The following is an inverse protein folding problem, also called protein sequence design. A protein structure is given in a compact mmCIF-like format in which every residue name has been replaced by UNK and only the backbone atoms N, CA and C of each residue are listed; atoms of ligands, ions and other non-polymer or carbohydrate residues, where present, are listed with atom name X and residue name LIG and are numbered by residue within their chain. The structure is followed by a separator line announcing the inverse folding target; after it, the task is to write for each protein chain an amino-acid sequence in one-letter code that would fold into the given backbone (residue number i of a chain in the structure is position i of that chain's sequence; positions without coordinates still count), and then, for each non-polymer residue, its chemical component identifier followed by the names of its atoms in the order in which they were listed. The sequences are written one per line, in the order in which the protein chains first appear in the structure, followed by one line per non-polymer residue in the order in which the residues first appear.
data_IF_916289258836
#
_entry.id   IF_916289258836
#
_cell.length_a   1.000
_cell.length_b   1.000
_cell.length_c   1.000
_cell.angle_alpha   90.00
_cell.angle_beta   90.00
_cell.angle_gamma   90.00
#
_symmetry.space_group_name_H-M   'P 1'
#
loop_
_entity.id
_entity.type
_entity.pdbx_description
1 polymer ?
#
# COMPACT_ATOMS: atom_id res chain seq x y z
N UNK A 1 -37.33 0.37 25.05
CA UNK A 1 -37.98 -0.30 26.21
C UNK A 1 -39.39 -0.67 26.17
N UNK A 2 -39.95 -2.01 25.70
CA UNK A 2 -41.61 -2.20 26.23
C UNK A 2 -42.03 -2.79 27.06
N UNK A 3 -43.09 -1.77 27.93
CA UNK A 3 -43.80 -2.14 29.17
C UNK A 3 -45.18 -2.44 28.17
N UNK A 4 -45.65 -3.80 29.13
CA UNK A 4 -47.15 -3.64 29.03
C UNK A 4 -47.94 -2.92 29.80
N UNK A 5 -48.69 -2.30 28.84
CA UNK A 5 -49.59 -1.53 29.94
C UNK A 5 -50.77 -1.88 30.63
N UNK A 6 -50.32 -1.86 32.20
CA UNK A 6 -51.15 -2.18 33.29
C UNK A 6 -52.76 -2.66 32.88
N UNK A 7 -52.85 -3.93 33.21
CA UNK A 7 -54.61 -4.36 32.60
C UNK A 7 -55.39 -4.49 31.55
N UNK A 8 -54.08 -4.47 30.28
CA UNK A 8 -54.07 -4.98 29.08
C UNK A 8 -53.17 -5.45 28.80
N UNK A 9 -53.08 -6.90 27.75
CA UNK A 9 -52.21 -7.61 27.17
C UNK A 9 -51.44 -7.04 25.70
N UNK A 10 -50.79 -5.63 26.05
CA UNK A 10 -50.54 -4.62 25.43
C UNK A 10 -49.01 -4.09 25.70
N UNK A 11 -48.43 -3.64 24.64
CA UNK A 11 -47.36 -3.01 25.00
C UNK A 11 -47.29 -1.18 24.27
N UNK A 12 -46.82 -0.25 25.51
CA UNK A 12 -47.10 1.13 24.93
C UNK A 12 -45.74 1.52 24.22
N UNK A 13 -45.49 2.31 24.15
CA UNK A 13 -44.47 3.37 23.55
C UNK A 13 -45.18 4.54 23.88
N UNK A 14 -43.95 5.32 24.81
CA UNK A 14 -44.08 6.62 25.02
C UNK A 14 -43.20 7.86 23.97
N UNK A 15 -43.89 8.99 24.18
CA UNK A 15 -43.02 9.90 23.41
C UNK A 15 -42.32 10.72 24.88
N UNK A 16 -41.77 10.76 25.35
CA UNK A 16 -40.75 11.98 25.65
C UNK A 16 -39.17 12.78 25.11
N UNK A 17 -38.76 13.69 25.94
CA UNK A 17 -37.58 14.23 25.64
C UNK A 17 -36.78 13.85 25.73
N UNK A 18 -35.41 14.14 25.03
CA UNK A 18 -34.45 13.54 25.11
C UNK A 18 -33.56 13.53 25.97
N UNK A 19 -32.67 12.87 27.00
CA UNK A 19 -32.05 12.55 28.16
C UNK A 19 -32.76 13.19 29.12
N UNK A 20 -33.85 12.97 29.25
CA UNK A 20 -34.77 13.26 30.56
C UNK A 20 -35.40 12.15 31.28
N UNK A 21 -34.83 12.57 32.56
CA UNK A 21 -35.86 11.54 33.43
C UNK A 21 -37.37 11.92 33.59
N UNK A 22 -38.69 10.99 33.24
CA UNK A 22 -39.78 11.52 33.79
C UNK A 22 -40.15 10.16 34.85
N UNK A 23 -40.75 10.68 35.48
CA UNK A 23 -41.65 10.06 37.20
C UNK A 23 -42.79 9.23 36.14
N UNK A 24 -43.72 8.67 37.20
CA UNK A 24 -44.62 7.86 36.64
C UNK A 24 -45.75 8.92 36.80
N UNK A 25 -46.04 10.10 36.87
CA UNK A 25 -47.43 11.18 37.32
C UNK A 25 -46.50 11.79 35.45
N UNK A 26 -46.08 12.07 34.59
CA UNK A 26 -45.71 12.28 33.25
C UNK A 26 -45.10 13.91 33.66
N UNK A 27 -45.21 14.42 34.83
CA UNK A 27 -45.42 15.86 34.52
C UNK A 27 -44.39 16.67 35.95
N UNK A 28 -43.14 15.97 35.45
CA UNK A 28 -41.62 16.76 35.74
C UNK A 28 -40.53 15.75 35.41
N UNK A 29 -39.66 16.46 35.56
CA UNK A 29 -37.93 15.82 35.59
C UNK A 29 -37.64 15.25 36.76
N UNK A 30 -37.87 13.93 37.17
CA UNK A 30 -37.68 13.09 38.30
C UNK A 30 -36.12 13.18 38.75
N UNK A 31 -35.86 12.94 40.54
CA UNK A 31 -34.65 11.98 40.58
C UNK A 31 -34.33 10.56 39.89
N UNK A 32 -33.81 9.92 40.03
CA UNK A 32 -33.46 8.80 39.40
C UNK A 32 -34.17 7.98 40.64
N UNK A 33 -35.51 7.07 40.13
CA UNK A 33 -36.04 6.53 41.29
C UNK A 33 -36.44 5.09 40.59
N UNK A 34 -37.50 4.11 41.19
CA UNK A 34 -37.86 3.00 41.02
C UNK A 34 -39.10 3.22 40.30
N UNK A 35 -39.27 2.86 38.79
CA UNK A 35 -40.16 3.04 37.96
C UNK A 35 -40.16 4.60 37.31
N UNK A 36 -38.78 5.17 37.38
CA UNK A 36 -38.27 6.48 36.71
C UNK A 36 -38.02 5.95 34.93
N UNK A 37 -38.17 6.53 33.91
CA UNK A 37 -37.44 6.36 32.66
C UNK A 37 -36.71 7.47 32.04
N UNK A 38 -35.71 6.44 31.82
CA UNK A 38 -34.21 7.61 31.27
C UNK A 38 -34.50 7.27 29.46
N UNK A 39 -34.90 8.19 28.98
CA UNK A 39 -35.03 8.36 27.13
C UNK A 39 -33.40 8.53 26.33
N UNK A 40 -33.03 7.56 25.93
CA UNK A 40 -31.72 7.93 25.48
C UNK A 40 -32.16 7.53 23.46
N UNK A 41 -31.79 9.34 23.32
CA UNK A 41 -32.06 9.27 21.66
C UNK A 41 -30.76 8.92 21.01
N UNK A 42 -30.85 8.20 19.91
CA UNK A 42 -29.74 8.07 18.94
C UNK A 42 -29.45 8.77 18.00
N UNK A 43 -29.44 10.23 17.86
CA UNK A 43 -29.29 11.35 16.86
C UNK A 43 -28.80 10.96 15.87
N UNK A 44 -28.61 11.65 14.57
CA UNK A 44 -27.93 11.40 13.27
C UNK A 44 -26.77 11.35 13.16
N UNK A 45 -26.25 12.23 14.36
CA UNK A 45 -24.67 12.48 14.72
C UNK A 45 -24.16 11.37 15.38
N UNK A 46 -25.39 10.76 16.46
CA UNK A 46 -24.68 9.22 17.15
C UNK A 46 -25.14 8.17 16.19
N UNK A 47 -25.78 8.27 15.30
CA UNK A 47 -25.69 7.10 13.88
C UNK A 47 -24.57 7.52 12.81
N UNK A 48 -23.65 8.59 13.00
CA UNK A 48 -22.56 8.91 11.88
C UNK A 48 -21.53 7.59 12.07
N UNK A 49 -22.24 6.22 11.21
CA UNK A 49 -21.21 5.40 11.13
C UNK A 49 -19.87 5.55 10.76
N UNK A 50 -18.75 5.46 11.31
CA UNK A 50 -17.06 6.04 11.05
C UNK A 50 -16.76 5.01 9.91
N UNK A 51 -17.94 5.04 8.44
CA UNK A 51 -17.62 4.51 7.69
C UNK A 51 -16.66 5.49 6.82
N UNK A 52 -16.78 6.76 6.77
CA UNK A 52 -16.15 7.67 5.96
C UNK A 52 -14.68 8.04 6.77
N UNK A 53 -14.41 7.74 7.74
CA UNK A 53 -13.05 7.58 8.25
C UNK A 53 -11.99 6.19 8.20
N UNK A 54 -13.47 5.30 7.89
CA UNK A 54 -12.70 3.54 7.36
C UNK A 54 -12.30 3.97 5.92
N UNK A 55 -12.90 4.28 5.36
CA UNK A 55 -12.83 4.33 3.74
C UNK A 55 -11.55 5.11 3.64
N UNK A 56 -11.32 6.50 4.45
CA UNK A 56 -10.21 7.16 4.24
C UNK A 56 -8.92 6.22 4.55
N UNK A 57 -8.98 5.79 5.71
CA UNK A 57 -7.61 4.71 6.49
C UNK A 57 -7.46 3.75 5.65
N UNK A 58 -8.69 3.07 5.24
CA UNK A 58 -8.40 1.62 3.49
C UNK A 58 -7.69 2.84 2.32
N UNK A 59 -7.88 3.52 1.82
CA UNK A 59 -7.46 4.76 0.68
C UNK A 59 -6.09 5.24 1.08
N UNK A 60 -5.83 5.73 2.23
CA UNK A 60 -4.57 5.93 3.06
C UNK A 60 -3.30 4.50 2.86
N UNK A 61 -3.72 3.37 3.71
CA UNK A 61 -3.22 2.09 3.62
C UNK A 61 -2.68 1.63 2.15
N UNK A 62 -3.81 2.08 1.39
CA UNK A 62 -3.71 0.78 -0.17
C UNK A 62 -2.33 2.23 -1.11
N UNK A 63 -2.80 3.15 -0.65
CA UNK A 63 -1.30 4.43 -0.70
C UNK A 63 0.04 4.08 -0.56
N UNK A 64 0.02 3.91 0.87
CA UNK A 64 1.37 3.72 1.87
C UNK A 64 1.78 1.99 1.09
N UNK A 65 0.91 0.82 0.84
CA UNK A 65 1.58 0.02 0.29
C UNK A 65 2.11 -0.14 -1.20
N UNK A 66 1.33 1.02 -2.09
CA UNK A 66 2.11 1.68 -3.07
C UNK A 66 3.28 2.46 -2.92
N UNK A 67 3.11 2.99 -2.00
CA UNK A 67 4.37 3.76 -1.43
C UNK A 67 5.50 3.25 -0.88
N UNK A 68 5.54 1.80 -0.37
CA UNK A 68 6.14 1.42 0.03
C UNK A 68 7.56 0.58 -0.94
N UNK A 69 8.78 1.28 -0.50
CA UNK A 69 9.59 0.82 -1.33
C UNK A 69 9.65 -0.38 -1.56
N UNK A 70 9.40 -1.28 -2.30
CA UNK A 70 9.33 -2.92 -2.59
C UNK A 70 10.87 -3.63 -2.37
N UNK A 71 12.03 -2.63 -2.43
CA UNK A 71 13.05 -3.15 -2.35
C UNK A 71 13.70 -1.74 -1.04
N UNK A 72 15.01 -2.30 -0.64
CA UNK A 72 15.76 -1.26 0.65
C UNK A 72 16.42 -0.06 -0.28
N UNK A 73 16.76 0.83 0.59
CA UNK A 73 17.38 2.36 -0.59
C UNK A 73 18.82 1.72 -1.38
N UNK A 74 18.47 2.40 -2.40
CA UNK A 74 19.08 1.99 -3.89
C UNK A 74 19.22 1.08 -4.28
N UNK A 75 18.43 -0.08 -4.27
CA UNK A 75 18.18 -1.43 -5.21
C UNK A 75 16.60 -1.45 -5.37
N UNK A 76 16.68 -1.47 -6.84
CA UNK A 76 15.37 -1.59 -7.47
C UNK A 76 14.80 -2.79 -7.74
N UNK A 77 13.49 -3.33 -7.39
CA UNK A 77 12.97 -4.47 -7.16
C UNK A 77 12.82 -4.77 -8.74
N UNK A 78 13.48 -5.79 -9.58
CA UNK A 78 13.24 -6.37 -10.46
C UNK A 78 12.53 -7.51 -10.68
N UNK A 79 11.58 -7.82 -11.81
CA UNK A 79 10.77 -9.00 -12.12
C UNK A 79 11.50 -10.55 -12.15
N UNK A 80 11.27 -11.01 -11.25
CA UNK A 80 11.90 -12.46 -12.02
C UNK A 80 11.07 -13.51 -12.56
N UNK A 81 11.94 -13.46 -14.46
CA UNK A 81 10.89 -14.26 -15.34
C UNK A 81 10.15 -15.85 -14.31
N UNK A 82 9.17 -15.96 -15.41
CA UNK A 82 8.10 -17.12 -15.34
C UNK A 82 7.81 -17.12 -13.52
N UNK A 83 7.91 -16.13 -12.92
CA UNK A 83 7.17 -16.13 -11.82
C UNK A 83 6.50 -14.71 -11.33
N UNK A 84 5.70 -14.57 -10.02
CA UNK A 84 5.29 -13.05 -9.60
C UNK A 84 5.75 -12.62 -8.54
N UNK A 85 6.86 -12.82 -8.26
CA UNK A 85 7.67 -12.47 -7.15
C UNK A 85 8.58 -11.62 -7.88
N UNK A 86 9.66 -11.07 -6.98
CA UNK A 86 10.71 -10.02 -7.43
C UNK A 86 12.26 -10.38 -6.22
N UNK A 87 13.08 -9.79 -7.25
CA UNK A 87 14.50 -9.53 -6.34
C UNK A 87 14.76 -8.36 -6.50
N UNK A 88 16.11 -7.72 -5.52
CA UNK A 88 15.88 -6.77 -5.21
C UNK A 88 17.55 -6.52 -5.28
N UNK A 89 17.79 -5.57 -6.88
CA UNK A 89 19.06 -5.62 -7.51
C UNK A 89 19.53 -4.36 -7.75
N UNK A 90 20.31 -3.45 -7.26
CA UNK A 90 21.76 -2.38 -7.67
C UNK A 90 21.83 -2.28 -9.13
N UNK A 91 21.01 -1.75 -9.70
CA UNK A 91 21.25 -2.04 -10.97
C UNK A 91 22.17 -1.12 -11.76
N UNK A 92 23.22 -0.33 -10.26
CA UNK A 92 23.84 0.76 -10.95
C UNK A 92 25.30 -0.43 -10.50
N UNK A 93 25.32 -1.44 -10.41
CA UNK A 93 26.40 -2.10 -10.44
C UNK A 93 26.73 -3.65 -10.72
N UNK A 94 25.22 -4.43 -10.68
CA UNK A 94 24.47 -5.56 -11.26
C UNK A 94 25.09 -5.79 -12.79
N UNK A 95 25.75 -6.77 -12.91
CA UNK A 95 25.94 -7.33 -14.49
C UNK A 95 25.16 -7.39 -15.68
N UNK A 96 24.05 -8.03 -14.61
CA UNK A 96 22.86 -9.02 -16.14
C UNK A 96 21.59 -7.78 -15.89
N UNK A 97 21.58 -6.86 -15.08
CA UNK A 97 20.66 -5.94 -15.68
C UNK A 97 21.31 -4.53 -15.41
N UNK A 98 22.14 -4.33 -15.74
CA UNK A 98 22.68 -2.86 -15.97
C UNK A 98 22.11 -1.43 -16.40
N UNK A 99 22.02 -1.16 -15.56
CA UNK A 99 21.03 0.28 -16.31
C UNK A 99 19.57 0.55 -15.87
N UNK A 100 19.03 -0.76 -15.68
CA UNK A 100 17.66 -1.29 -15.32
C UNK A 100 17.50 -3.13 -14.80
N UNK A 101 16.18 -3.20 -14.95
CA UNK A 101 16.56 -4.85 -14.98
C UNK A 101 15.77 -5.15 -15.58
N UNK A 102 16.57 -6.19 -16.50
CA UNK A 102 16.68 -7.02 -17.19
C UNK A 102 14.86 -7.45 -17.87
N UNK A 103 14.57 -7.91 -16.99
CA UNK A 103 12.89 -8.18 -17.27
C UNK A 103 12.02 -7.39 -16.87
N UNK A 104 12.15 -5.93 -16.60
CA UNK A 104 11.54 -5.37 -16.29
C UNK A 104 11.24 -4.96 -14.24
N UNK A 105 10.46 -3.93 -14.31
CA UNK A 105 10.41 -3.03 -12.93
C UNK A 105 9.36 -3.84 -12.36
N UNK A 106 9.29 -4.37 -11.13
CA UNK A 106 8.57 -4.98 -10.26
C UNK A 106 7.42 -4.38 -10.05
N UNK A 107 6.00 -4.07 -10.63
CA UNK A 107 4.69 -3.35 -10.38
C UNK A 107 4.95 -1.78 -11.43
N UNK A 108 5.60 -1.77 -11.94
CA UNK A 108 6.19 -0.94 -12.98
C UNK A 108 6.02 -1.03 -14.35
N UNK A 109 4.93 -0.53 -15.30
CA UNK A 109 4.97 -1.23 -16.91
C UNK A 109 5.43 -0.29 -17.66
N UNK A 110 6.43 0.64 -17.36
CA UNK A 110 7.09 1.61 -18.15
C UNK A 110 8.82 2.15 -17.29
N UNK A 111 9.61 0.49 -17.12
CA UNK A 111 10.51 0.80 -16.61
C UNK A 111 11.73 0.83 -17.59
N UNK A 112 12.74 1.34 -17.83
CA UNK A 112 13.69 1.19 -18.61
C UNK A 112 14.09 -0.30 -18.36
N UNK A 113 14.68 -0.90 -19.48
CA UNK A 113 15.12 -2.56 -19.56
C UNK A 113 16.90 -2.26 -19.39
N UNK A 114 17.12 -3.25 -18.15
CA UNK A 114 18.65 -3.24 -18.29
C UNK A 114 18.74 -4.07 -19.33
N UNK A 115 21.13 -4.21 -18.97
CA UNK A 115 21.43 -4.94 -20.38
C UNK A 115 22.23 -6.38 -19.53
N UNK A 116 22.61 -6.90 -20.21
CA UNK A 116 23.21 -7.60 -19.48
C UNK A 116 25.18 -7.26 -20.20
N UNK A 117 25.97 -7.07 -19.55
CA UNK A 117 26.75 -6.34 -19.92
C UNK A 117 28.28 -7.81 -20.32
N UNK A 118 28.09 -9.02 -19.87
CA UNK A 118 28.23 -9.73 -20.03
C UNK A 118 28.29 -10.33 -21.21
N UNK A 119 27.43 -10.07 -22.34
CA UNK A 119 27.13 -10.84 -23.27
C UNK A 119 27.92 -9.83 -24.46
N UNK A 120 28.64 -8.73 -23.84
CA UNK A 120 28.94 -7.73 -25.39
C UNK A 120 29.81 -8.11 -26.05
N UNK A 121 30.03 -7.95 -27.62
CA UNK A 121 30.44 -8.44 -28.44
C UNK A 121 31.70 -8.35 -28.75
N UNK A 122 33.14 -9.26 -28.95
CA UNK A 122 34.14 -8.39 -28.96
C UNK A 122 35.37 -8.40 -27.27
N UNK A 123 34.40 -8.18 -26.33
CA UNK A 123 35.17 -8.57 -24.76
C UNK A 123 35.65 -9.21 -24.45
N UNK A 124 36.71 -9.52 -23.87
CA UNK A 124 37.16 -11.05 -23.21
C UNK A 124 36.97 -11.06 -21.78
N UNK A 125 36.75 -12.26 -21.56
CA UNK A 125 35.57 -13.54 -20.58
C UNK A 125 36.13 -12.38 -19.63
N UNK A 126 34.75 -11.99 -18.48
CA UNK A 126 35.68 -11.00 -17.44
C UNK A 126 36.44 -9.86 -17.74
N UNK A 127 36.15 -9.00 -18.31
CA UNK A 127 37.07 -7.80 -18.85
C UNK A 127 35.68 -7.18 -19.08
N UNK A 128 34.33 -6.90 -18.68
CA UNK A 128 33.46 -5.70 -18.42
C UNK A 128 33.05 -5.74 -17.41
N UNK A 129 32.65 -4.67 -16.77
CA UNK A 129 32.04 -4.17 -15.53
C UNK A 129 30.47 -3.55 -15.57
N UNK A 130 29.40 -3.47 -15.11
CA UNK A 130 28.72 -2.22 -14.60
C UNK A 130 29.36 -1.03 -13.91
N UNK A 131 29.57 -0.09 -14.10
CA UNK A 131 29.40 1.06 -13.14
C UNK A 131 28.56 2.35 -13.60
N UNK A 132 28.02 2.88 -12.42
CA UNK A 132 27.38 3.77 -12.89
C UNK A 132 25.92 3.90 -13.68
N UNK A 133 25.52 2.45 -13.82
CA UNK A 133 24.35 2.18 -14.54
C UNK A 133 24.98 2.23 -16.27
N UNK A 134 25.97 1.68 -16.72
CA UNK A 134 26.65 1.51 -17.98
C UNK A 134 27.44 0.54 -18.07
N UNK A 135 27.75 -0.23 -19.20
CA UNK A 135 28.69 -1.00 -18.90
C UNK A 135 29.74 -0.63 -19.57
N UNK A 136 31.23 -1.19 -18.63
CA UNK A 136 32.40 -0.24 -19.48
C UNK A 136 33.56 -2.02 -19.75
N UNK A 137 33.75 -1.56 -20.97
CA UNK A 137 35.19 -3.17 -21.20
C UNK A 137 36.61 -2.42 -21.03
N UNK A 138 37.28 -3.25 -20.44
CA UNK A 138 38.43 -3.08 -20.15
C UNK A 138 39.77 -4.03 -20.94
N UNK A 139 39.25 -5.02 -21.21
CA UNK A 139 39.91 -5.48 -22.84
C UNK A 139 39.68 -6.43 -23.44
N UNK A 140 39.92 -6.39 -24.81
CA UNK A 140 38.99 -6.86 -26.24
C UNK A 140 39.74 -8.15 -26.45
N UNK A 141 39.41 -9.13 -27.09
CA UNK A 141 39.75 -10.43 -27.43
C UNK A 141 40.08 -9.98 -29.06
N UNK A 142 40.87 -10.84 -29.09
CA UNK A 142 41.88 -10.66 -30.41
C UNK A 142 41.21 -10.42 -31.73
N UNK A 143 41.55 -9.39 -32.71
CA UNK A 143 40.91 -8.95 -33.55
C UNK A 143 39.57 -7.65 -33.05
N UNK A 144 39.73 -7.57 -32.26
CA UNK A 144 38.92 -6.39 -31.53
C UNK A 144 40.03 -5.26 -30.90
N UNK A 145 39.70 -3.78 -30.86
CA UNK A 145 40.77 -2.70 -30.45
C UNK A 145 39.60 -2.04 -29.26
N UNK A 146 39.97 -1.26 -28.44
CA UNK A 146 39.35 -1.00 -27.41
C UNK A 146 38.87 0.74 -27.85
N UNK A 147 37.79 1.53 -28.05
CA UNK A 147 37.77 2.36 -28.28
C UNK A 147 36.38 3.27 -27.69
N UNK A 148 36.75 4.28 -26.16
CA UNK A 148 36.11 4.20 -25.21
C UNK A 148 36.00 2.68 -24.34
N UNK A 149 34.48 3.07 -24.05
CA UNK A 149 34.59 1.57 -23.19
C UNK A 149 33.65 0.30 -23.74
N UNK A 150 34.24 0.21 -25.31
CA UNK A 150 33.35 -0.42 -25.97
C UNK A 150 34.48 -1.58 -26.87
N UNK A 151 34.65 -2.71 -27.35
CA UNK A 151 34.96 -3.09 -28.15
C UNK A 151 34.77 -3.72 -29.71
N UNK A 152 35.79 -3.07 -30.70
CA UNK A 152 35.43 -2.61 -31.84
C UNK A 152 36.16 -3.55 -32.47
N UNK A 153 35.64 -3.86 -33.85
CA UNK A 153 36.64 -4.68 -34.97
C UNK A 153 37.61 -3.88 -35.76
N UNK A 154 38.82 -4.23 -35.64
CA UNK A 154 40.04 -4.00 -36.32
C UNK A 154 40.31 -4.44 -37.95
#
# INVERSE_FOLDING_TARGET
MVEPLAGRNAFGCRCNNAYTIQGTDGNGVGACDSYTWFTYVHSQEAAATGWSKRQQKARLAEKRRREQALCPSHLTACTIPQTASYECIDTGSELESCGGCMHGEHGRLNSTAGMDCSTLPGVAFGAVTCYDSRCEAFACKAGYRLVGDFCVPV
#
